data_IF_412681027454
#
_entry.id   IF_412681027454
#
_cell.length_a   1.000
_cell.length_b   1.000
_cell.length_c   1.000
_cell.angle_alpha   90.00
_cell.angle_beta   90.00
_cell.angle_gamma   90.00
#
_symmetry.space_group_name_H-M   'P 1'
#
loop_
_entity.id
_entity.type
_entity.pdbx_description
1 polymer ?
#
# COMPACT_ATOMS: atom_id res chain seq x y z
N UNK A 1 -13.22 -4.35 -16.34
CA UNK A 1 -12.28 -3.61 -16.80
C UNK A 1 -10.75 -4.43 -16.54
N UNK A 2 -9.95 -4.17 -17.56
CA UNK A 2 -8.81 -4.48 -17.51
C UNK A 2 -7.22 -4.72 -15.96
N UNK A 3 -7.26 -5.05 -15.13
CA UNK A 3 -6.15 -4.77 -14.08
C UNK A 3 -5.15 -4.85 -14.48
N UNK A 4 -4.95 -3.36 -14.86
CA UNK A 4 -3.15 -3.52 -15.66
C UNK A 4 -2.33 -3.82 -14.90
N UNK A 5 -1.95 -4.97 -14.99
CA UNK A 5 -0.82 -5.79 -14.14
C UNK A 5 0.49 -5.02 -14.55
N UNK A 6 1.14 -4.32 -13.18
CA UNK A 6 2.58 -3.94 -12.68
C UNK A 6 3.10 -4.43 -13.86
N UNK A 7 3.93 -3.33 -14.33
CA UNK A 7 4.67 -3.60 -15.65
C UNK A 7 6.13 -4.30 -15.35
N UNK A 8 6.61 -4.51 -16.56
CA UNK A 8 8.15 -5.87 -15.90
C UNK A 8 8.85 -5.32 -15.59
N UNK A 9 9.27 -4.07 -15.95
CA UNK A 9 10.62 -2.88 -15.67
C UNK A 9 10.09 -2.80 -13.92
N UNK A 10 9.09 -3.08 -13.30
CA UNK A 10 8.59 -2.76 -11.78
C UNK A 10 9.04 -4.12 -10.77
N UNK A 11 10.03 -4.93 -11.00
CA UNK A 11 9.94 -6.28 -10.15
C UNK A 11 10.41 -5.32 -8.61
N UNK A 12 9.01 -6.01 -7.78
CA UNK A 12 9.14 -5.74 -6.24
C UNK A 12 10.12 -6.66 -5.71
N UNK A 13 11.14 -6.99 -6.05
CA UNK A 13 12.38 -7.59 -5.81
C UNK A 13 13.42 -6.40 -5.67
N UNK A 14 13.12 -5.33 -6.49
CA UNK A 14 14.33 -4.08 -6.35
C UNK A 14 13.75 -2.80 -5.59
N UNK A 15 12.67 -3.15 -5.05
CA UNK A 15 11.78 -2.31 -4.40
C UNK A 15 12.95 -2.00 -2.92
N UNK A 16 13.09 -2.64 -2.04
CA UNK A 16 14.55 -2.49 -0.98
C UNK A 16 15.39 -2.02 -1.14
N UNK A 17 16.03 -1.98 -2.15
CA UNK A 17 17.09 -1.63 -2.92
C UNK A 17 17.04 0.33 -3.04
N UNK A 18 16.32 0.32 -3.10
CA UNK A 18 16.16 2.04 -3.51
C UNK A 18 14.96 2.77 -2.54
N UNK A 19 14.26 1.62 -1.89
CA UNK A 19 13.60 2.77 -0.68
C UNK A 19 14.06 1.86 0.61
N UNK A 20 15.11 2.63 1.24
CA UNK A 20 15.89 2.34 2.31
C UNK A 20 14.21 2.45 3.45
N UNK A 21 14.22 1.14 4.51
CA UNK A 21 13.28 1.07 5.36
C UNK A 21 11.99 1.04 5.14
N UNK A 22 11.91 0.46 3.74
CA UNK A 22 10.41 0.00 3.26
C UNK A 22 10.48 -1.87 4.16
N UNK A 23 11.16 -2.24 4.11
CA UNK A 23 11.18 -3.82 5.27
C UNK A 23 10.64 -3.76 6.39
N UNK A 24 10.94 -2.44 6.75
CA UNK A 24 10.74 -2.00 8.43
C UNK A 24 8.76 -2.06 8.22
N UNK A 25 8.40 -1.44 7.22
CA UNK A 25 6.48 -1.56 7.05
C UNK A 25 6.53 -2.70 6.34
N UNK A 26 7.00 -3.46 5.39
CA UNK A 26 6.47 -4.68 4.71
C UNK A 26 7.83 -6.02 4.96
N UNK A 27 7.43 -6.36 5.89
CA UNK A 27 8.35 -7.50 6.20
C UNK A 27 8.38 -8.65 5.32
N UNK A 28 7.34 -9.02 4.66
CA UNK A 28 7.22 -10.32 3.92
C UNK A 28 7.52 -9.48 2.18
N UNK A 29 7.79 -9.96 1.12
CA UNK A 29 8.57 -9.66 -0.09
C UNK A 29 6.57 -9.25 -0.35
N UNK A 30 7.00 -7.64 -0.90
CA UNK A 30 6.08 -7.14 -2.01
C UNK A 30 6.22 -8.44 -3.13
N UNK A 31 4.52 -8.75 -4.13
CA UNK A 31 4.80 -8.95 -4.87
C UNK A 31 4.32 -8.73 -6.07
N UNK A 32 4.10 -8.72 -8.08
CA UNK A 32 3.00 -8.06 -8.52
C UNK A 32 2.16 -7.62 -8.52
N UNK A 33 1.50 -8.65 -7.89
CA UNK A 33 -0.31 -9.14 -7.54
C UNK A 33 -0.48 -8.09 -6.28
N UNK A 34 0.30 -7.78 -5.67
CA UNK A 34 0.13 -6.94 -4.25
C UNK A 34 -0.11 -5.27 -4.77
N UNK A 35 0.21 -5.21 -6.08
CA UNK A 35 -0.02 -4.03 -6.30
C UNK A 35 -1.05 -3.66 -7.58
N UNK A 36 -1.90 -2.26 -7.47
CA UNK A 36 -3.18 -1.77 -7.86
C UNK A 36 -2.61 -0.26 -8.74
N UNK A 37 -3.39 -0.33 -9.96
CA UNK A 37 -3.18 1.05 -10.23
C UNK A 37 -4.27 1.79 -10.30
N UNK A 38 -3.44 3.03 -9.63
CA UNK A 38 -4.18 4.24 -9.89
C UNK A 38 -4.49 4.67 -10.67
N UNK A 39 -5.73 4.97 -10.95
CA UNK A 39 -5.76 5.98 -11.86
C UNK A 39 -7.17 7.52 -11.85
N UNK A 40 -7.06 8.10 -12.10
CA UNK A 40 -7.76 9.37 -12.29
C UNK A 40 -9.02 9.27 -13.35
N UNK A 41 -10.19 9.06 -12.33
CA UNK A 41 -11.42 8.83 -12.58
C UNK A 41 -11.72 9.42 -13.91
N UNK A 42 -11.99 11.03 -14.38
CA UNK A 42 -12.14 11.62 -15.34
C UNK A 42 -11.26 11.46 -16.25
N UNK A 43 -10.11 11.37 -16.44
CA UNK A 43 -9.33 11.63 -17.45
C UNK A 43 -8.93 9.83 -17.86
N UNK A 44 -9.42 8.83 -17.07
CA UNK A 44 -8.67 7.59 -17.66
C UNK A 44 -7.25 7.52 -17.20
N UNK A 45 -6.48 8.21 -16.53
CA UNK A 45 -5.07 8.47 -16.76
C UNK A 45 -4.59 7.42 -15.71
N UNK A 46 -3.61 6.69 -16.36
CA UNK A 46 -2.98 6.30 -15.13
C UNK A 46 -1.81 7.07 -14.30
N UNK A 47 -1.80 7.15 -13.00
CA UNK A 47 -1.46 7.99 -11.85
C UNK A 47 -0.10 7.43 -11.87
N UNK A 48 -0.57 5.78 -11.49
CA UNK A 48 1.00 5.06 -10.96
C UNK A 48 0.42 3.67 -10.50
N UNK A 49 1.15 2.93 -9.94
CA UNK A 49 1.11 1.68 -9.06
C UNK A 49 1.24 1.77 -7.19
N UNK A 50 0.40 1.33 -6.82
CA UNK A 50 0.71 1.06 -5.36
C UNK A 50 0.34 0.35 -4.47
N UNK A 51 0.93 -0.31 -3.68
CA UNK A 51 0.51 -1.18 -2.65
C UNK A 51 0.51 -0.92 -1.04
N UNK A 52 -0.65 -1.31 -0.59
CA UNK A 52 -1.39 -0.91 0.86
C UNK A 52 -1.47 -2.02 1.79
N UNK A 53 -0.90 -1.98 3.09
CA UNK A 53 -1.57 -2.77 4.09
C UNK A 53 -1.58 -2.02 5.39
N UNK A 54 -2.58 -2.24 6.03
CA UNK A 54 -3.25 -2.07 7.37
C UNK A 54 -1.67 -2.56 8.16
N UNK A 55 -1.54 -1.49 9.53
CA UNK A 55 -0.77 -1.64 10.46
C UNK A 55 -1.34 -2.27 11.93
N UNK A 56 -0.46 -3.16 12.95
CA UNK A 56 -1.02 -3.56 13.73
C UNK A 56 -0.46 -2.62 15.02
N UNK A 57 -1.07 -2.37 15.86
CA UNK A 57 -0.60 -0.96 17.09
C UNK A 57 0.57 -1.43 18.00
N UNK A 58 1.21 -2.62 17.80
CA UNK A 58 2.21 -3.24 18.84
C UNK A 58 2.98 -3.72 18.07
N UNK A 59 4.31 -4.26 18.53
CA UNK A 59 5.35 -5.20 18.31
C UNK A 59 5.07 -5.96 20.11
N UNK A 60 5.06 -7.60 19.64
CA UNK A 60 5.23 -8.04 20.85
C UNK A 60 7.18 -8.16 21.39
N UNK A 61 6.99 -9.25 22.41
CA UNK A 61 8.49 -9.18 23.13
C UNK A 61 9.73 -9.35 22.39
N UNK A 62 9.87 -10.22 21.27
CA UNK A 62 10.59 -10.84 20.09
C UNK A 62 10.69 -9.88 18.70
N UNK A 63 9.72 -8.60 19.25
CA UNK A 63 9.79 -7.47 18.35
C UNK A 63 9.06 -7.70 16.96
N UNK A 64 8.75 -8.91 16.63
CA UNK A 64 7.37 -8.97 15.84
C UNK A 64 6.17 -8.57 15.46
N UNK A 65 5.22 -8.11 14.72
CA UNK A 65 4.19 -7.89 15.25
C UNK A 65 2.86 -8.69 15.93
N UNK A 66 2.69 -8.05 17.08
CA UNK A 66 1.39 -8.98 18.14
C UNK A 66 0.45 -8.42 17.11
N UNK A 67 -0.50 -9.78 17.01
CA UNK A 67 -1.90 -9.33 16.10
C UNK A 67 -2.91 -9.65 17.19
N UNK A 68 -2.36 -9.73 18.70
CA UNK A 68 -4.18 -9.80 19.74
C UNK A 68 -4.23 -8.10 19.87
N UNK A 69 -3.12 -7.22 19.52
CA UNK A 69 -3.61 -5.85 19.84
C UNK A 69 -4.41 -5.58 18.47
N UNK A 70 -4.88 -6.42 17.31
CA UNK A 70 -5.74 -5.52 16.39
C UNK A 70 -4.77 -4.72 15.80
N UNK A 71 -5.66 -3.84 14.58
CA UNK A 71 -5.13 -2.56 13.88
C UNK A 71 -5.43 -1.91 14.43
N UNK A 72 -4.32 -0.76 14.42
CA UNK A 72 -4.03 0.76 14.65
C UNK A 72 -5.19 1.80 13.96
N UNK A 73 -5.40 1.29 12.91
CA UNK A 73 -6.25 2.47 12.02
C UNK A 73 -5.00 2.82 10.86
N UNK A 74 -3.88 2.45 10.96
CA UNK A 74 -2.92 3.61 9.71
C UNK A 74 -2.58 2.00 9.06
N UNK A 75 -2.72 2.67 7.72
CA UNK A 75 -2.21 2.39 6.78
C UNK A 75 -0.70 2.65 6.49
N UNK A 76 0.30 1.73 5.64
CA UNK A 76 1.87 1.80 5.10
C UNK A 76 1.18 1.39 3.78
N UNK A 77 1.91 1.97 2.72
CA UNK A 77 1.42 2.15 1.00
C UNK A 77 3.23 2.50 0.85
N UNK A 78 3.30 2.21 -0.18
CA UNK A 78 3.94 2.32 -1.24
C UNK A 78 3.33 2.60 -2.59
N UNK A 79 3.97 3.77 -3.07
CA UNK A 79 3.47 4.53 -4.60
C UNK A 79 4.86 4.53 -5.26
N UNK A 80 4.26 4.14 -7.03
CA UNK A 80 5.37 4.66 -8.13
C UNK A 80 4.31 5.39 -9.05
N UNK A 81 5.05 6.50 -9.10
CA UNK A 81 4.13 7.77 -10.24
C UNK A 81 4.32 6.98 -11.85
N UNK A 82 3.65 6.93 -12.42
CA UNK A 82 3.60 6.43 -13.97
C UNK A 82 3.97 7.30 -14.90
N UNK A 83 4.39 8.20 -14.95
CA UNK A 83 5.62 9.09 -15.55
C UNK A 83 6.91 8.47 -15.39
N UNK A 84 7.34 7.66 -14.17
CA UNK A 84 8.39 7.32 -13.96
C UNK A 84 8.62 5.41 -14.09
N UNK A 85 7.57 4.94 -13.68
CA UNK A 85 7.69 3.77 -13.89
C UNK A 85 8.84 2.76 -13.11
N UNK A 86 9.82 3.80 -12.61
CA UNK A 86 10.65 3.15 -11.76
C UNK A 86 10.59 3.29 -10.25
N UNK A 87 11.33 2.36 -9.69
CA UNK A 87 11.61 2.09 -8.46
C UNK A 87 12.17 3.41 -7.50
N UNK A 88 13.04 4.04 -8.04
CA UNK A 88 13.70 4.71 -7.74
C UNK A 88 12.93 6.24 -7.68
N UNK A 89 11.63 6.39 -7.86
CA UNK A 89 10.49 7.15 -8.15
C UNK A 89 9.48 6.82 -6.93
N UNK A 90 9.77 5.64 -6.04
CA UNK A 90 8.61 5.08 -5.37
C UNK A 90 8.72 5.73 -3.56
N UNK A 91 8.02 5.75 -3.17
CA UNK A 91 7.28 6.65 -2.58
C UNK A 91 6.91 5.89 -0.94
N UNK A 92 7.26 5.95 0.01
CA UNK A 92 6.34 5.67 1.08
C UNK A 92 5.67 6.59 1.61
N UNK A 93 3.80 6.20 1.56
CA UNK A 93 3.20 7.09 2.45
C UNK A 93 2.21 6.26 3.40
N UNK A 94 1.61 6.65 4.40
CA UNK A 94 0.72 6.60 5.42
C UNK A 94 -0.54 7.26 4.91
N UNK A 95 -1.86 6.31 5.38
CA UNK A 95 -2.91 6.74 5.80
C UNK A 95 -3.49 6.58 6.59
N UNK A 96 -4.77 7.46 7.61
CA UNK A 96 -5.58 6.78 8.83
C UNK A 96 -6.66 6.41 8.05
N UNK A 97 -7.59 5.54 8.85
CA UNK A 97 -8.47 5.23 8.91
C UNK A 97 -9.49 4.96 9.88
N UNK A 98 -10.68 4.66 10.28
CA UNK A 98 -11.35 4.77 11.17
C UNK A 98 -11.04 2.80 11.48
N UNK A 99 -10.35 2.85 13.14
CA UNK A 99 -9.79 1.38 13.07
C UNK A 99 -11.38 -0.14 13.19
N UNK A 100 -12.32 0.56 13.24
CA UNK A 100 -13.87 -0.49 12.80
C UNK A 100 -13.60 -0.56 11.48
N UNK A 101 -12.94 -0.15 10.59
CA UNK A 101 -13.39 -0.29 9.23
C UNK A 101 -12.06 -0.53 8.50
N UNK A 102 -11.26 -1.20 8.88
CA UNK A 102 -9.58 -2.00 8.89
C UNK A 102 -10.28 -3.41 8.54
N UNK A 103 -11.38 -3.82 9.35
CA UNK A 103 -11.42 -5.15 8.79
C UNK A 103 -13.64 -5.54 9.16
N UNK A 104 -14.03 -6.80 8.51
CA UNK A 104 -15.25 -6.58 8.58
C UNK A 104 -15.43 -7.55 9.92
N UNK A 105 -17.04 -7.49 9.79
CA UNK A 105 -17.46 -8.10 10.96
C UNK A 105 -16.95 -9.76 11.14
N UNK A 106 -16.71 -10.30 9.86
CA UNK A 106 -15.97 -11.81 9.54
C UNK A 106 -14.69 -11.50 10.12
N UNK A 107 -13.96 -10.46 10.86
CA UNK A 107 -12.82 -11.06 11.72
C UNK A 107 -11.48 -10.82 9.78
N UNK A 108 -12.02 -10.43 8.60
CA UNK A 108 -11.10 -10.49 7.35
C UNK A 108 -10.68 -9.14 7.69
N UNK A 109 -9.49 -8.50 6.96
CA UNK A 109 -9.21 -7.43 6.17
C UNK A 109 -10.57 -6.56 5.49
N UNK A 110 -11.04 -5.87 5.44
CA UNK A 110 -11.51 -5.10 4.74
C UNK A 110 -11.22 -4.32 3.60
N UNK A 111 -10.87 -5.05 2.65
CA UNK A 111 -9.40 -4.44 1.48
C UNK A 111 -10.27 -3.62 0.90
N UNK A 112 -11.36 -3.60 0.11
CA UNK A 112 -12.19 -2.39 -0.48
C UNK A 112 -11.60 -1.25 0.26
N UNK A 113 -11.84 -1.19 1.67
CA UNK A 113 -12.03 0.16 2.47
C UNK A 113 -10.49 0.20 2.37
N UNK A 114 -9.81 -0.23 2.83
CA UNK A 114 -8.24 -0.28 2.59
C UNK A 114 -7.56 0.63 1.58
N UNK A 115 -8.08 0.17 0.38
CA UNK A 115 -7.70 0.76 -0.91
C UNK A 115 -8.74 2.24 -0.99
N UNK A 116 -9.91 2.22 -0.45
CA UNK A 116 -9.95 3.18 -0.89
C UNK A 116 -9.30 4.24 0.03
N UNK A 117 -9.33 4.44 0.90
CA UNK A 117 -8.65 5.05 2.11
C UNK A 117 -7.08 5.58 1.43
N UNK A 118 -5.89 4.37 0.93
CA UNK A 118 -4.84 4.37 0.62
C UNK A 118 -5.39 5.51 -1.32
N UNK A 119 -6.12 4.71 -1.88
CA UNK A 119 -6.25 5.85 -2.90
C UNK A 119 -7.15 7.00 -3.12
N UNK A 120 -7.54 7.37 -1.59
CA UNK A 120 -7.98 8.85 -1.33
C UNK A 120 -6.74 9.84 -0.81
N UNK A 121 -5.99 8.90 0.47
CA UNK A 121 -4.45 9.85 0.54
C UNK A 121 -3.65 10.25 -0.81
N UNK A 122 -3.81 9.20 -1.84
CA UNK A 122 -2.92 9.31 -2.88
C UNK A 122 -3.14 10.49 -3.83
N UNK A 123 -4.70 10.56 -3.76
CA UNK A 123 -5.29 11.31 -4.72
C UNK A 123 -5.15 12.99 -4.29
N UNK A 124 -5.36 13.33 -2.87
CA UNK A 124 -4.86 14.28 -2.42
C UNK A 124 -3.43 14.94 -2.56
N UNK A 125 -2.99 14.16 -2.12
CA UNK A 125 -1.02 14.27 -2.72
C UNK A 125 -0.56 15.12 -4.02
N UNK A 126 -1.63 14.23 -4.91
CA UNK A 126 -1.36 14.12 -6.27
C UNK A 126 -1.93 15.69 -6.77
N UNK A 127 -3.13 16.50 -6.49
CA UNK A 127 -3.75 17.71 -6.71
C UNK A 127 -4.88 17.22 -7.54
#
# INVERSE_FOLDING_TARGET
MANTALPPSLDPADLPRVLPGIRHWFRYPLHRHDFHALRDARARRLLGYYSAKPLYGTLDASGRVDRSAGFDGRIAGVFVPSPARSWVQAELFFAEMPKRDVARADGRRNWPAIKATAEHELRERLG
#
